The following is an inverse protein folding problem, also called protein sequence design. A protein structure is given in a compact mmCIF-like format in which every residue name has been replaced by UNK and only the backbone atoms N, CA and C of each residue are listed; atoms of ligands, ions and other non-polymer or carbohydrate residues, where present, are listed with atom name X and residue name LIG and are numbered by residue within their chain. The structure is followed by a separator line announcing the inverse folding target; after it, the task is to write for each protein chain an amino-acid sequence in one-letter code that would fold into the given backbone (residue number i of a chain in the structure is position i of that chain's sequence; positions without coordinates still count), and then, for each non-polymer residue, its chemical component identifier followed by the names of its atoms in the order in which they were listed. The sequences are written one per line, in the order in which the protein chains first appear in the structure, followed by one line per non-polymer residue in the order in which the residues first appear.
data_IF_200410492829
#
_entry.id   IF_200410492829
#
_cell.length_a   1.000
_cell.length_b   1.000
_cell.length_c   1.000
_cell.angle_alpha   90.00
_cell.angle_beta   90.00
_cell.angle_gamma   90.00
#
_symmetry.space_group_name_H-M   'P 1'
#
loop_
_entity.id
_entity.type
_entity.pdbx_description
1 polymer ?
#
# COMPACT_ATOMS: atom_id res chain seq x y z
N UNK A 1 -24.70 -3.16 10.85
CA UNK A 1 -23.82 -4.17 10.80
C UNK A 1 -22.66 -2.69 10.14
N UNK A 2 -21.77 -2.99 11.06
CA UNK A 2 -20.45 -2.13 10.80
C UNK A 2 -20.07 -2.61 9.96
N UNK A 3 -18.91 -1.44 9.11
CA UNK A 3 -18.32 -1.47 7.58
C UNK A 3 -17.53 -2.81 7.74
N UNK A 4 -17.00 -3.54 7.10
CA UNK A 4 -15.77 -4.88 6.75
C UNK A 4 -14.83 -4.15 6.33
N UNK A 5 -13.59 -4.11 7.25
CA UNK A 5 -12.55 -3.62 7.19
C UNK A 5 -11.41 -4.87 7.15
N UNK A 6 -10.97 -4.95 6.05
CA UNK A 6 -9.79 -5.59 5.22
C UNK A 6 -8.37 -4.94 5.89
N UNK A 7 -7.50 -5.63 6.55
CA UNK A 7 -6.17 -5.20 7.02
C UNK A 7 -5.31 -6.02 5.95
N UNK A 8 -4.41 -5.62 4.77
CA UNK A 8 -3.83 -6.28 3.82
C UNK A 8 -2.50 -6.19 4.61
N UNK A 9 -1.79 -6.79 4.53
CA UNK A 9 -0.21 -7.16 4.38
C UNK A 9 0.86 -7.97 3.44
N UNK A 10 1.16 -6.60 2.58
CA UNK A 10 1.67 -7.43 1.26
C UNK A 10 3.74 -7.62 2.11
N UNK A 11 3.83 -8.89 2.00
CA UNK A 11 5.29 -9.45 2.59
C UNK A 11 6.44 -10.07 1.46
N UNK A 12 7.28 -9.32 1.64
CA UNK A 12 8.35 -10.24 0.83
C UNK A 12 9.88 -9.91 1.27
N UNK A 13 10.28 -11.27 2.02
CA UNK A 13 11.81 -11.53 2.75
C UNK A 13 11.63 -10.19 3.66
N UNK A 14 10.65 -11.16 4.45
CA UNK A 14 11.07 -9.85 5.87
C UNK A 14 10.75 -10.65 7.44
N UNK A 15 11.69 -11.52 7.12
CA UNK A 15 11.74 -12.56 8.50
C UNK A 15 12.18 -11.73 9.92
N UNK A 16 12.72 -11.04 9.61
CA UNK A 16 13.12 -9.99 10.64
C UNK A 16 12.24 -8.73 11.34
N UNK A 17 11.28 -8.34 10.17
CA UNK A 17 10.27 -7.23 10.26
C UNK A 17 8.73 -7.56 10.58
N UNK A 18 8.86 -9.01 9.98
CA UNK A 18 6.95 -9.59 10.02
C UNK A 18 6.69 -9.56 11.34
N UNK A 19 7.03 -9.95 12.45
CA UNK A 19 6.78 -10.42 13.33
C UNK A 19 6.26 -9.28 14.59
N UNK A 20 7.18 -7.96 14.35
CA UNK A 20 6.72 -6.76 14.87
C UNK A 20 5.31 -6.09 13.80
N UNK A 21 5.91 -6.05 12.81
CA UNK A 21 4.68 -5.86 12.16
C UNK A 21 3.40 -6.69 12.36
N UNK A 22 3.03 -7.90 12.71
CA UNK A 22 1.91 -8.48 13.03
C UNK A 22 1.63 -7.81 14.62
N UNK A 23 2.79 -7.41 15.66
CA UNK A 23 2.68 -7.01 16.76
C UNK A 23 1.91 -5.87 16.76
N UNK A 24 2.07 -4.78 16.26
CA UNK A 24 1.39 -3.53 15.73
C UNK A 24 -0.15 -3.99 16.20
N UNK A 25 -0.81 -4.97 15.25
CA UNK A 25 -2.26 -5.66 15.37
C UNK A 25 -2.47 -5.50 17.21
N UNK A 26 -3.00 -5.04 17.45
CA UNK A 26 -2.94 -4.91 19.29
C UNK A 26 -4.75 -4.99 19.37
N UNK A 27 -5.23 -4.90 20.51
CA UNK A 27 -6.16 -4.99 20.97
C UNK A 27 -7.14 -3.80 20.54
N UNK A 28 -6.98 -2.25 20.42
CA UNK A 28 -7.27 -0.82 20.47
C UNK A 28 -6.94 -1.00 18.52
N UNK A 29 -6.56 -1.41 17.65
CA UNK A 29 -6.78 -1.62 16.41
C UNK A 29 -7.67 -2.69 16.11
N UNK A 30 -7.33 -4.01 16.65
CA UNK A 30 -8.13 -5.02 15.89
C UNK A 30 -10.00 -4.84 15.80
N UNK A 31 -10.15 -3.82 16.96
CA UNK A 31 -11.48 -4.16 17.26
C UNK A 31 -12.09 -3.25 15.80
N UNK A 32 -11.68 -2.56 14.45
CA UNK A 32 -11.89 -1.94 13.91
C UNK A 32 -11.82 -2.97 12.33
N UNK A 33 -10.77 -4.01 12.59
CA UNK A 33 -10.11 -4.84 11.74
C UNK A 33 -11.20 -5.92 11.79
N UNK A 34 -12.07 -6.31 10.66
CA UNK A 34 -12.83 -7.65 10.24
C UNK A 34 -11.92 -8.94 10.14
N UNK A 35 -11.22 -8.39 9.05
CA UNK A 35 -10.12 -9.79 8.86
C UNK A 35 -9.09 -9.46 8.30
N UNK A 36 -7.72 -10.09 8.35
CA UNK A 36 -6.48 -9.85 8.41
C UNK A 36 -5.59 -10.60 7.17
N UNK A 37 -5.02 -10.34 6.30
CA UNK A 37 -4.44 -11.43 5.26
C UNK A 37 -3.15 -10.31 4.99
N UNK A 38 -2.35 -11.36 5.50
CA UNK A 38 -0.75 -11.84 4.70
C UNK A 38 -0.18 -11.81 3.63
N UNK A 39 0.12 -11.12 2.21
CA UNK A 39 -0.37 -11.92 1.33
C UNK A 39 1.73 -11.96 0.93
N UNK A 40 1.93 -13.07 0.86
CA UNK A 40 4.05 -13.63 0.74
C UNK A 40 3.35 -13.65 -0.79
N UNK A 41 4.75 -12.76 -1.20
CA UNK A 41 4.88 -12.52 -2.97
C UNK A 41 6.13 -13.76 -2.75
N UNK A 42 6.30 -14.84 -2.67
CA UNK A 42 7.42 -16.18 -2.67
C UNK A 42 8.19 -15.23 -2.03
N UNK A 43 8.47 -15.48 -1.05
CA UNK A 43 9.72 -15.16 0.02
C UNK A 43 10.81 -16.48 0.23
N UNK A 44 11.72 -16.02 -0.12
CA UNK A 44 13.31 -16.99 0.02
C UNK A 44 13.90 -17.39 1.44
N UNK A 45 13.20 -16.31 2.36
CA UNK A 45 13.64 -16.87 3.87
C UNK A 45 12.78 -16.99 4.63
N UNK A 46 12.85 -16.75 6.08
CA UNK A 46 11.84 -17.50 7.48
C UNK A 46 10.64 -16.71 7.23
N UNK A 47 10.36 -15.71 6.71
CA UNK A 47 8.85 -15.44 6.34
C UNK A 47 7.75 -15.31 6.47
N UNK A 48 7.86 -16.78 5.93
CA UNK A 48 6.22 -17.58 6.01
C UNK A 48 6.06 -18.40 7.17
N UNK A 49 7.39 -19.11 7.83
CA UNK A 49 7.38 -19.71 9.09
C UNK A 49 7.31 -18.57 10.44
N UNK A 50 7.54 -17.54 10.15
CA UNK A 50 7.29 -16.77 11.28
C UNK A 50 5.56 -15.89 11.21
N UNK A 51 5.32 -16.24 9.99
CA UNK A 51 3.86 -15.37 10.49
C UNK A 51 2.58 -17.43 10.52
N UNK A 52 3.32 -18.20 10.14
CA UNK A 52 2.56 -19.59 11.09
C UNK A 52 3.04 -19.49 11.91
N UNK A 53 3.81 -19.15 12.53
CA UNK A 53 4.24 -19.85 14.37
C UNK A 53 3.88 -18.88 14.64
N UNK A 54 3.59 -17.28 14.50
CA UNK A 54 2.56 -16.15 15.05
C UNK A 54 1.36 -16.64 15.01
N UNK A 55 0.65 -17.44 14.11
CA UNK A 55 -0.97 -17.68 14.05
C UNK A 55 -1.08 -18.45 15.43
N UNK A 56 -0.49 -19.55 15.29
CA UNK A 56 -0.16 -20.94 16.08
C UNK A 56 -0.40 -20.52 17.62
N UNK A 57 0.65 -19.46 17.67
CA UNK A 57 1.38 -19.18 19.24
C UNK A 57 -0.18 -17.85 19.75
N UNK A 58 -0.37 -17.36 18.70
CA UNK A 58 -1.27 -15.76 19.60
C UNK A 58 -2.44 -16.38 19.28
N UNK A 59 -3.20 -17.49 18.19
CA UNK A 59 -4.58 -18.29 18.03
C UNK A 59 -5.53 -16.77 17.87
N UNK A 60 -4.49 -16.14 16.29
CA UNK A 60 -5.14 -14.94 15.53
C UNK A 60 -6.26 -15.25 14.74
N UNK A 61 -7.39 -14.61 14.12
CA UNK A 61 -7.65 -15.30 13.20
C UNK A 61 -7.18 -13.81 11.86
N UNK A 62 -5.79 -14.39 11.24
CA UNK A 62 -4.77 -14.06 10.33
C UNK A 62 -4.93 -14.88 9.25
N UNK A 63 -5.07 -14.85 7.88
CA UNK A 63 -5.06 -15.55 7.06
C UNK A 63 -3.70 -15.46 6.18
N UNK A 64 -3.04 -16.13 5.75
CA UNK A 64 -1.25 -16.00 4.82
C UNK A 64 -1.64 -16.48 3.56
N UNK A 65 -1.91 -15.98 2.92
CA UNK A 65 -2.23 -16.61 1.25
C UNK A 65 -0.69 -15.91 0.61
N UNK A 66 -0.09 -17.06 -0.09
CA UNK A 66 0.92 -17.27 -1.15
C UNK A 66 0.70 -17.12 -2.30
N UNK A 67 1.28 -16.36 -3.05
CA UNK A 67 1.31 -16.06 -4.29
C UNK A 67 1.74 -16.85 -5.08
N UNK A 68 1.08 -17.66 -6.31
CA UNK A 68 1.89 -18.93 -6.78
C UNK A 68 2.56 -18.88 -7.64
N UNK A 69 3.34 -17.10 -7.77
CA UNK A 69 4.26 -16.77 -8.84
C UNK A 69 4.50 -15.48 -7.98
N UNK A 70 6.37 -14.97 -8.20
CA UNK A 70 6.26 -13.68 -7.70
C UNK A 70 5.74 -12.75 -8.43
N UNK A 71 4.61 -12.11 -7.83
CA UNK A 71 3.87 -10.88 -8.63
C UNK A 71 4.54 -9.44 -8.27
N UNK A 72 5.60 -9.13 -7.84
CA UNK A 72 5.92 -8.00 -6.86
C UNK A 72 4.94 -7.21 -6.26
N UNK A 73 5.54 -6.14 -5.88
CA UNK A 73 4.86 -5.29 -4.81
C UNK A 73 3.16 -5.05 -5.46
N UNK A 74 3.23 -4.49 -6.35
CA UNK A 74 1.86 -4.01 -7.68
C UNK A 74 0.75 -5.35 -7.62
N UNK A 75 1.36 -6.48 -7.87
CA UNK A 75 0.53 -7.68 -8.13
C UNK A 75 -0.11 -8.41 -6.63
N UNK A 76 0.74 -8.28 -5.57
CA UNK A 76 0.27 -8.59 -4.37
C UNK A 76 -0.93 -7.66 -3.75
N UNK A 77 -0.89 -6.34 -4.34
CA UNK A 77 -1.87 -5.00 -3.79
C UNK A 77 -2.72 -5.83 -5.01
N UNK A 78 -2.89 -6.01 -6.05
CA UNK A 78 -4.09 -6.59 -6.93
C UNK A 78 -4.86 -7.99 -6.66
N UNK A 79 -4.03 -8.89 -5.14
CA UNK A 79 -4.39 -9.92 -5.43
C UNK A 79 -5.38 -9.60 -3.81
N UNK A 80 -4.43 -8.38 -3.20
CA UNK A 80 -5.69 -8.01 -2.26
C UNK A 80 -6.72 -7.46 -2.43
N UNK A 81 -6.81 -6.43 -3.17
CA UNK A 81 -7.93 -5.77 -3.57
C UNK A 81 -8.98 -6.73 -4.29
N UNK A 82 -8.74 -7.53 -5.18
CA UNK A 82 -9.46 -8.86 -5.51
C UNK A 82 -10.11 -9.40 -4.58
N UNK A 83 -9.18 -9.81 -3.73
CA UNK A 83 -9.93 -10.50 -2.43
C UNK A 83 -10.72 -9.75 -1.83
N UNK A 84 -10.48 -8.18 -1.26
CA UNK A 84 -11.87 -7.61 -0.92
C UNK A 84 -12.70 -7.56 -1.47
N UNK A 85 -13.05 -7.25 -2.81
CA UNK A 85 -13.92 -7.03 -3.70
C UNK A 85 -14.87 -7.99 -3.64
N UNK A 86 -14.14 -9.64 -4.23
CA UNK A 86 -15.21 -11.03 -4.50
C UNK A 86 -15.29 -10.86 -2.81
N UNK A 87 -15.03 -10.51 -1.66
CA UNK A 87 -15.71 -11.30 -0.29
C UNK A 87 -16.16 -9.71 0.10
N UNK A 88 -16.86 -8.37 -0.12
CA UNK A 88 -17.21 -7.56 -0.44
C UNK A 88 -17.12 -6.98 1.13
N UNK A 89 -15.59 -6.55 1.01
CA UNK A 89 -15.51 -5.84 2.65
C UNK A 89 -15.32 -4.67 1.28
N UNK A 90 -15.82 -3.18 3.07
CA UNK A 90 -16.15 -1.66 2.68
C UNK A 90 -14.90 -1.38 2.42
N UNK A 91 -13.83 -0.98 2.61
CA UNK A 91 -12.30 -0.77 3.03
C UNK A 91 -11.47 -1.80 2.86
N UNK A 92 -10.15 -1.11 2.86
CA UNK A 92 -8.42 -1.69 2.41
C UNK A 92 -8.04 -1.23 2.97
N UNK A 93 -7.05 -1.60 3.93
CA UNK A 93 -5.97 -0.95 4.44
C UNK A 93 -4.72 -2.02 4.30
N UNK A 94 -3.79 -1.07 3.74
CA UNK A 94 -2.35 -1.08 3.45
C UNK A 94 -1.82 -1.60 4.53
N UNK A 95 -0.74 -2.17 4.99
CA UNK A 95 0.18 -1.93 6.06
C UNK A 95 1.75 -2.90 5.56
N UNK A 96 2.39 -2.19 4.93
CA UNK A 96 3.94 -2.71 4.65
C UNK A 96 4.20 -4.08 5.33
N UNK A 97 4.82 -5.20 5.05
CA UNK A 97 5.49 -6.26 5.84
C UNK A 97 7.29 -5.38 6.45
N UNK A 98 7.31 -4.57 5.98
CA UNK A 98 8.94 -4.20 6.51
C UNK A 98 8.93 -3.55 7.73
N UNK A 99 7.90 -3.27 8.19
CA UNK A 99 7.88 -2.35 9.44
C UNK A 99 7.97 -1.14 9.71
N UNK A 100 8.35 -0.34 8.61
CA UNK A 100 8.56 1.05 8.00
C UNK A 100 7.43 1.99 8.62
N UNK A 101 6.09 1.60 8.39
CA UNK A 101 4.78 2.37 8.74
C UNK A 101 4.33 1.86 10.63
N UNK A 102 3.84 2.99 10.95
CA UNK A 102 2.82 2.16 12.47
C UNK A 102 1.41 2.30 11.88
N UNK A 103 0.95 1.28 12.19
CA UNK A 103 -0.64 0.92 11.83
C UNK A 103 -1.18 2.00 13.03
N UNK A 104 -0.49 2.44 14.23
CA UNK A 104 -1.76 3.01 15.31
C UNK A 104 -1.72 4.51 14.92
N UNK A 105 -0.84 5.06 14.62
CA UNK A 105 -1.07 6.30 13.22
C UNK A 105 -2.50 6.56 12.56
N UNK A 106 -3.41 5.65 12.47
CA UNK A 106 -4.69 5.41 11.54
C UNK A 106 -5.87 4.94 12.53
N UNK A 107 -5.52 4.40 13.96
CA UNK A 107 -6.10 4.92 14.93
C UNK A 107 -7.27 6.05 14.75
N UNK A 108 -6.84 7.40 15.04
CA UNK A 108 -7.82 8.65 15.30
C UNK A 108 -9.06 8.53 13.98
N UNK A 109 -7.96 8.12 12.95
CA UNK A 109 -8.76 8.39 11.69
C UNK A 109 -9.80 6.90 11.72
N UNK A 110 -10.04 5.74 11.81
CA UNK A 110 -10.98 4.28 12.48
C UNK A 110 -12.07 4.94 13.46
N UNK A 111 -11.27 5.79 14.58
CA UNK A 111 -12.30 5.75 16.06
C UNK A 111 -13.07 7.01 15.59
N UNK A 112 -12.79 7.95 14.83
CA UNK A 112 -13.48 9.13 14.62
C UNK A 112 -14.35 9.11 13.18
N UNK A 113 -14.31 7.35 12.94
CA UNK A 113 -14.82 7.45 11.10
C UNK A 113 -14.70 8.32 10.15
N UNK A 114 -13.53 9.34 10.37
CA UNK A 114 -13.44 10.19 8.80
C UNK A 114 -12.78 9.24 7.69
N UNK A 115 -12.36 8.40 7.80
CA UNK A 115 -12.26 7.61 6.68
C UNK A 115 -13.31 7.14 5.52
N UNK A 116 -14.71 7.15 6.27
CA UNK A 116 -15.95 7.41 6.13
C UNK A 116 -16.30 8.31 4.81
N UNK A 117 -16.08 9.21 4.73
CA UNK A 117 -16.10 11.10 4.13
C UNK A 117 -14.98 10.76 3.11
N UNK A 118 -14.10 9.97 2.91
CA UNK A 118 -13.20 9.76 1.71
C UNK A 118 -12.94 8.46 0.77
N UNK A 119 -12.45 8.74 -0.52
CA UNK A 119 -12.34 6.99 -0.79
C UNK A 119 -11.37 7.04 -0.78
N UNK A 120 -10.22 7.54 -0.61
CA UNK A 120 -8.50 6.90 -0.07
C UNK A 120 -7.64 7.78 1.01
N UNK A 121 -7.48 7.55 2.13
CA UNK A 121 -6.90 7.80 3.34
C UNK A 121 -5.48 7.33 2.62
N UNK A 122 -4.54 8.44 2.59
CA UNK A 122 -3.35 8.34 2.23
C UNK A 122 -2.09 8.50 3.53
N UNK A 123 -1.72 7.52 3.85
CA UNK A 123 -0.33 7.98 4.30
C UNK A 123 0.80 8.72 3.62
N UNK A 124 1.27 10.19 5.15
CA UNK A 124 2.03 11.27 4.21
C UNK A 124 3.19 10.98 4.72
N UNK A 125 4.59 10.85 4.53
CA UNK A 125 5.41 10.83 5.22
C UNK A 125 6.35 12.66 5.57
N UNK A 126 5.71 12.96 4.72
CA UNK A 126 6.00 14.65 4.31
C UNK A 126 5.14 16.08 4.76
N UNK A 127 4.47 15.61 5.64
CA UNK A 127 3.80 16.44 6.10
C UNK A 127 4.40 17.18 7.27
N UNK A 128 3.96 18.38 7.89
CA UNK A 128 4.49 18.77 9.33
C UNK A 128 4.62 17.70 10.40
N UNK A 129 3.07 16.97 10.63
CA UNK A 129 3.32 16.54 11.89
C UNK A 129 3.58 14.66 11.46
N UNK A 130 4.58 14.92 10.57
CA UNK A 130 5.11 13.66 10.05
C UNK A 130 6.19 13.33 11.16
N UNK A 131 6.43 12.23 11.22
CA UNK A 131 7.70 11.83 11.91
C UNK A 131 8.48 10.92 11.71
N UNK A 132 9.71 11.04 11.07
CA UNK A 132 10.77 10.51 9.82
C UNK A 132 11.87 10.37 10.87
N UNK A 133 12.35 8.89 11.19
CA UNK A 133 13.04 8.46 11.90
C UNK A 133 14.18 7.36 11.16
N UNK A 134 15.63 7.25 11.01
CA UNK A 134 16.52 6.86 9.68
C UNK A 134 16.92 7.23 8.76
N UNK A 135 15.78 8.29 8.36
CA UNK A 135 15.93 8.79 6.81
C UNK A 135 16.49 9.92 6.17
N UNK A 136 17.45 9.41 5.00
CA UNK A 136 18.60 10.49 4.83
C UNK A 136 18.05 11.84 4.10
N UNK A 137 18.70 12.56 4.42
CA UNK A 137 18.12 14.09 3.69
C UNK A 137 18.06 14.60 2.72
N UNK A 138 19.03 13.42 1.51
CA UNK A 138 19.36 13.73 0.49
C UNK A 138 17.87 13.32 0.35
N UNK A 139 17.27 11.80 0.71
CA UNK A 139 15.93 11.33 0.52
C UNK A 139 14.46 12.11 0.64
N UNK A 140 14.77 12.65 1.70
CA UNK A 140 13.77 14.03 2.19
C UNK A 140 13.69 15.07 1.27
N UNK A 141 14.88 15.70 0.45
CA UNK A 141 14.56 16.98 -0.31
C UNK A 141 14.11 16.03 -1.71
N UNK A 142 14.45 14.82 -1.76
CA UNK A 142 14.00 14.28 -3.62
C UNK A 142 12.80 13.95 -3.70
N UNK A 143 12.04 13.35 -2.05
CA UNK A 143 10.90 13.21 -2.23
C UNK A 143 10.10 14.67 -2.12
N UNK A 144 10.39 16.37 -1.64
CA UNK A 144 9.25 16.76 -1.55
C UNK A 144 9.56 17.25 -3.17
N UNK A 145 10.98 17.34 -3.93
CA UNK A 145 11.10 17.62 -5.50
C UNK A 145 9.62 17.17 -6.01
N UNK A 146 9.72 15.30 -6.25
CA UNK A 146 8.68 14.80 -6.52
C UNK A 146 7.50 15.21 -6.22
N UNK A 147 7.49 15.43 -4.87
CA UNK A 147 5.75 15.88 -4.31
C UNK A 147 5.28 16.70 -4.85
N UNK A 148 6.28 18.24 -5.68
CA UNK A 148 6.06 19.16 -5.98
C UNK A 148 5.84 18.96 -7.07
N UNK A 149 6.32 18.38 -7.84
CA UNK A 149 6.38 18.09 -9.35
C UNK A 149 4.97 17.24 -9.84
N UNK A 150 4.42 16.26 -8.74
CA UNK A 150 3.30 15.29 -9.01
C UNK A 150 2.44 17.05 -8.77
N UNK A 151 2.36 17.15 -7.74
CA UNK A 151 1.73 18.78 -7.16
C UNK A 151 0.95 19.58 -8.43
N UNK A 152 1.81 19.97 -9.10
CA UNK A 152 1.89 21.05 -10.54
C UNK A 152 0.87 20.05 -11.58
N UNK A 153 1.67 18.73 -11.62
CA UNK A 153 0.82 17.66 -12.87
C UNK A 153 -0.66 17.32 -12.59
N UNK A 154 -0.96 17.19 -11.37
CA UNK A 154 -2.30 17.10 -11.17
C UNK A 154 -3.30 18.38 -10.31
N UNK A 155 -2.84 19.41 -10.36
CA UNK A 155 -3.05 20.69 -10.34
C UNK A 155 -3.46 20.44 -8.46
N UNK A 156 -3.18 19.72 -7.55
CA UNK A 156 -3.47 19.70 -6.24
C UNK A 156 -2.39 19.07 -5.09
N UNK A 157 -2.21 19.29 -4.32
CA UNK A 157 -1.14 19.27 -3.27
C UNK A 157 -1.15 17.72 -2.76
N UNK A 158 -0.33 17.31 -3.29
CA UNK A 158 0.33 15.98 -2.92
C UNK A 158 1.85 16.00 -1.86
N UNK A 159 1.26 15.13 -0.61
CA UNK A 159 2.04 15.15 0.39
C UNK A 159 3.27 14.26 0.28
N UNK A 160 2.76 13.23 -0.26
CA UNK A 160 3.49 11.96 -0.46
C UNK A 160 3.30 11.15 -1.65
N UNK A 161 3.97 10.42 -2.12
CA UNK A 161 4.15 9.45 -3.89
C UNK A 161 3.51 8.01 -3.54
N UNK A 162 3.88 7.67 -1.84
CA UNK A 162 3.43 6.40 -1.86
C UNK A 162 3.56 5.96 -0.70
N UNK A 163 3.34 5.75 0.65
CA UNK A 163 3.69 4.94 1.85
C UNK A 163 2.91 3.68 1.48
N UNK A 164 3.84 2.83 2.58
CA UNK A 164 3.41 1.47 2.98
C UNK A 164 2.24 1.54 4.15
N UNK A 165 1.63 2.49 4.23
CA UNK A 165 0.39 2.64 5.33
C UNK A 165 -0.69 3.66 4.15
N UNK A 166 -1.80 2.98 4.09
CA UNK A 166 -2.76 3.56 2.99
C UNK A 166 -4.32 3.16 3.63
N UNK A 167 -5.59 3.41 3.38
CA UNK A 167 -6.36 3.19 3.33
C UNK A 167 -7.30 3.29 1.99
N UNK A 168 -8.01 2.56 1.17
CA UNK A 168 -8.90 2.43 0.07
C UNK A 168 -10.61 2.14 0.34
N UNK A 169 -10.99 2.48 -0.07
CA UNK A 169 -12.82 2.28 -0.28
C UNK A 169 -12.76 1.56 -1.14
N UNK A 170 -12.96 0.39 -0.73
CA UNK A 170 -13.42 -0.76 -2.18
C UNK A 170 -14.75 -0.45 -3.03
N UNK A 171 -15.47 0.86 -2.51
CA UNK A 171 -16.42 0.91 -4.20
C UNK A 171 -15.09 1.71 -5.17
N UNK A 172 -14.35 2.03 -4.92
CA UNK A 172 -13.49 2.71 -6.24
C UNK A 172 -12.48 1.82 -6.56
N UNK A 173 -12.29 0.19 -5.83
CA UNK A 173 -11.88 -0.89 -6.39
C UNK A 173 -12.74 -1.36 -7.16
N UNK A 174 -13.90 -1.69 -7.55
CA UNK A 174 -15.11 -2.40 -8.39
C UNK A 174 -14.57 -2.25 -9.52
N UNK A 175 -14.03 -0.48 -9.85
CA UNK A 175 -14.21 -0.53 -11.53
C UNK A 175 -12.65 -1.37 -11.96
N UNK A 176 -12.34 -1.84 -11.37
CA UNK A 176 -10.97 -2.67 -11.89
C UNK A 176 -9.58 -1.78 -12.64
N UNK A 177 -9.58 -0.64 -12.82
CA UNK A 177 -8.72 -0.01 -13.24
C UNK A 177 -7.34 -0.45 -12.72
N UNK A 178 -7.45 -0.46 -11.77
CA UNK A 178 -5.90 -0.74 -11.17
C UNK A 178 -5.17 -1.88 -12.10
N UNK A 179 -6.16 -2.76 -12.16
CA UNK A 179 -5.47 -4.09 -13.19
C UNK A 179 -4.46 -3.95 -14.06
N UNK A 180 -4.73 -2.90 -14.82
CA UNK A 180 -3.98 -2.41 -15.85
C UNK A 180 -2.88 -1.85 -15.26
N UNK A 181 -2.19 -1.48 -14.34
CA UNK A 181 -1.13 -0.80 -13.56
C UNK A 181 -0.10 -1.66 -13.16
N UNK A 182 0.87 -1.06 -13.41
CA UNK A 182 2.28 -2.08 -12.94
C UNK A 182 2.20 -2.91 -11.95
N UNK A 183 2.65 -3.89 -12.06
CA UNK A 183 3.12 -5.21 -10.95
C UNK A 183 4.38 -4.26 -9.71
N UNK A 184 5.35 -3.71 -10.22
CA UNK A 184 6.09 -3.09 -9.26
C UNK A 184 5.94 -2.22 -8.50
N UNK A 185 6.47 -1.49 -8.02
CA UNK A 185 6.79 -0.48 -6.76
C UNK A 185 5.72 0.74 -7.76
N UNK A 186 6.26 1.05 -8.67
CA UNK A 186 5.19 2.05 -9.61
C UNK A 186 3.81 1.69 -9.41
N UNK A 187 3.42 0.89 -8.83
CA UNK A 187 1.71 0.27 -8.54
C UNK A 187 1.10 1.87 -7.28
N UNK A 188 1.83 2.03 -6.51
CA UNK A 188 1.54 3.07 -5.53
C UNK A 188 1.68 4.32 -6.57
N UNK A 189 2.07 4.67 -7.61
CA UNK A 189 2.59 6.17 -7.85
C UNK A 189 0.93 6.56 -8.85
N UNK A 190 0.82 4.89 -9.53
CA UNK A 190 -0.27 4.79 -10.73
C UNK A 190 -1.61 4.69 -9.74
N UNK A 191 -1.87 4.54 -8.43
CA UNK A 191 -3.05 4.31 -7.91
C UNK A 191 -2.88 5.63 -7.29
N UNK A 192 -2.29 6.78 -6.93
CA UNK A 192 -2.36 8.12 -7.00
C UNK A 192 -2.58 9.23 -7.95
N UNK A 193 -2.25 8.74 -8.91
CA UNK A 193 -2.25 9.55 -11.01
C UNK A 193 -3.99 9.23 -10.83
N UNK A 194 -4.31 8.35 -10.67
CA UNK A 194 -5.53 7.61 -10.63
C UNK A 194 -6.54 8.02 -10.03
N UNK A 195 -5.93 8.43 -8.47
CA UNK A 195 -7.65 8.94 -7.62
C UNK A 195 -7.72 10.38 -8.01
N UNK A 196 -6.60 10.82 -8.98
CA UNK A 196 -7.24 12.81 -8.96
C UNK A 196 -7.74 12.51 -10.51
N UNK A 197 -7.25 11.21 -11.34
CA UNK A 197 -8.12 11.42 -13.16
C UNK A 197 -9.48 10.72 -12.33
N UNK A 198 -9.62 9.74 -11.75
CA UNK A 198 -10.78 10.07 -11.41
C UNK A 198 -11.90 10.34 -10.16
N UNK A 199 -10.93 11.61 -10.12
CA UNK A 199 -11.88 12.77 -8.91
C UNK A 199 -12.50 11.89 -7.54
N UNK A 200 -11.47 11.02 -7.06
CA UNK A 200 -11.45 10.45 -5.99
C UNK A 200 -11.65 11.59 -4.72
N UNK A 201 -12.13 11.38 -3.75
CA UNK A 201 -11.86 12.21 -2.17
C UNK A 201 -10.49 11.89 -1.81
N UNK A 202 -9.88 12.68 -1.64
CA UNK A 202 -8.31 11.84 -0.91
C UNK A 202 -8.16 12.54 0.08
N UNK A 203 -7.68 11.95 1.35
CA UNK A 203 -7.00 12.39 2.24
C UNK A 203 -5.74 12.12 2.82
N UNK A 204 -4.71 13.19 2.90
CA UNK A 204 -3.31 13.22 3.26
C UNK A 204 -3.43 12.71 4.72
N UNK A 205 -2.73 11.86 5.61
CA UNK A 205 -2.87 11.62 7.22
C UNK A 205 -1.32 11.68 7.32
N UNK A 206 -0.97 12.29 8.18
CA UNK A 206 0.64 12.14 8.69
C UNK A 206 0.73 11.06 9.40
N UNK A 207 2.05 10.36 9.00
CA UNK A 207 2.59 9.25 9.55
C UNK A 207 3.83 9.10 10.23
N UNK A 208 4.23 8.28 10.93
CA UNK A 208 5.46 8.35 11.49
C UNK A 208 6.10 6.82 10.62
N UNK A 209 7.04 6.97 10.32
CA UNK A 209 7.97 6.13 9.27
C UNK A 209 9.47 6.17 9.86
N UNK A 210 9.35 4.76 10.08
CA UNK A 210 11.31 4.58 10.53
C UNK A 210 12.01 3.50 9.32
N UNK A 211 13.27 4.13 8.79
CA UNK A 211 14.11 2.92 8.29
C UNK A 211 15.35 2.33 9.64
N UNK A 212 14.85 1.48 9.59
CA UNK A 212 16.21 0.75 10.78
C UNK A 212 16.78 -0.05 9.94
N UNK A 213 16.47 -1.31 9.98
CA UNK A 213 17.39 -2.76 9.29
C UNK A 213 16.53 -3.16 7.67
N UNK A 214 15.73 -2.26 7.03
CA UNK A 214 14.93 -2.49 5.77
C UNK A 214 16.39 -2.37 4.70
N UNK A 215 16.21 -3.38 3.44
CA UNK A 215 16.96 -3.08 2.62
C UNK A 215 16.55 -2.47 1.39
N UNK A 216 17.09 -1.31 0.91
CA UNK A 216 16.29 -0.38 -0.04
C UNK A 216 17.04 -1.08 -1.11
N UNK A 217 16.10 -1.63 -2.39
CA UNK A 217 16.65 -2.61 -3.58
C UNK A 217 16.23 -1.43 -4.76
N UNK A 218 15.80 -0.24 -4.34
CA UNK A 218 15.77 0.99 -5.34
C UNK A 218 16.86 1.35 -5.81
N UNK A 219 17.51 1.42 -7.51
CA UNK A 219 18.07 2.32 -7.86
C UNK A 219 17.62 3.75 -7.85
N UNK A 220 17.90 4.86 -7.04
CA UNK A 220 17.07 5.72 -6.93
C UNK A 220 17.13 6.72 -8.52
N UNK A 221 18.40 6.63 -9.08
CA UNK A 221 18.35 7.18 -10.41
C UNK A 221 17.05 6.79 -10.89
N UNK A 222 17.30 5.28 -11.47
CA UNK A 222 16.10 4.55 -11.85
C UNK A 222 15.23 5.00 -11.76
N UNK A 223 14.43 4.94 -10.53
CA UNK A 223 13.35 5.29 -10.05
C UNK A 223 12.87 6.60 -10.80
N UNK A 224 13.59 7.37 -10.07
CA UNK A 224 13.34 9.22 -10.62
C UNK A 224 13.37 9.58 -12.14
N UNK A 225 14.10 8.69 -12.75
CA UNK A 225 13.82 8.58 -14.13
C UNK A 225 12.23 8.40 -14.48
N UNK A 226 12.38 6.78 -14.47
CA UNK A 226 10.58 6.31 -14.45
C UNK A 226 9.41 7.40 -13.95
N UNK A 227 9.57 7.99 -12.80
CA UNK A 227 8.55 8.65 -12.13
C UNK A 227 8.26 10.43 -13.22
N UNK A 228 9.47 10.66 -13.98
CA UNK A 228 9.25 11.74 -14.54
C UNK A 228 9.22 11.19 -15.75
N UNK A 229 8.78 10.10 -16.51
CA UNK A 229 8.48 9.60 -17.40
C UNK A 229 7.13 9.65 -16.96
N UNK A 230 6.85 9.24 -16.35
CA UNK A 230 5.64 8.70 -15.33
C UNK A 230 4.49 10.02 -15.46
N UNK A 231 5.15 10.83 -15.01
CA UNK A 231 4.51 12.83 -15.01
C UNK A 231 4.20 12.83 -16.58
N UNK A 232 5.35 12.72 -17.55
CA UNK A 232 5.46 13.18 -18.64
C UNK A 232 4.00 12.85 -19.17
N UNK A 233 3.96 11.58 -19.55
CA UNK A 233 2.81 10.64 -20.23
C UNK A 233 2.14 10.97 -19.80
N UNK A 234 1.55 11.14 -18.24
CA UNK A 234 -0.03 11.70 -17.44
C UNK A 234 -0.09 12.64 -18.09
N UNK A 235 0.52 13.84 -18.59
CA UNK A 235 0.29 14.93 -18.92
C UNK A 235 -0.24 15.69 -19.72
N UNK A 236 0.89 14.51 -20.65
CA UNK A 236 0.36 14.32 -22.16
C UNK A 236 -1.30 14.00 -22.64
N UNK A 237 -1.58 12.89 -22.07
CA UNK A 237 -2.52 12.46 -22.50
C UNK A 237 -3.17 11.77 -20.78
N UNK A 238 -3.84 12.07 -19.97
CA UNK A 238 -3.89 11.71 -18.82
C UNK A 238 -5.20 10.04 -19.12
N UNK A 239 -5.67 10.28 -19.93
CA UNK A 239 -7.36 9.46 -20.50
C UNK A 239 -6.44 8.23 -20.94
N UNK A 240 -5.85 8.32 -22.18
CA UNK A 240 -4.77 7.35 -22.65
C UNK A 240 -3.96 6.63 -21.31
N UNK A 241 -3.36 7.49 -20.76
CA UNK A 241 -2.37 6.93 -19.76
C UNK A 241 -2.93 5.97 -18.60
N UNK A 242 -4.21 6.68 -18.28
CA UNK A 242 -4.76 5.82 -16.98
C UNK A 242 -5.41 4.79 -17.65
N UNK A 243 -5.72 4.60 -19.22
CA UNK A 243 -7.04 3.72 -19.57
C UNK A 243 -5.64 2.12 -20.26
N UNK A 244 -4.58 2.70 -20.20
CA UNK A 244 -3.79 1.55 -20.85
C UNK A 244 -3.14 0.38 -20.04
N UNK A 245 -3.03 -0.36 -20.78
CA UNK A 245 -2.37 -1.60 -20.11
C UNK A 245 -0.54 -0.61 -19.73
N UNK A 246 0.09 -0.93 -18.60
CA UNK A 246 0.89 -0.72 -18.17
C UNK A 246 1.75 -1.95 -17.42
N UNK A 247 1.36 -3.11 -17.27
CA UNK A 247 1.90 -4.27 -16.94
C UNK A 247 3.03 -4.78 -18.10
N UNK A 248 4.07 -5.34 -17.28
CA UNK A 248 5.52 -6.06 -18.35
C UNK A 248 4.92 -7.18 -18.79
N UNK A 249 4.05 -7.73 -17.91
CA UNK A 249 3.55 -9.60 -18.13
C UNK A 249 2.03 -9.21 -17.99
N UNK A 250 1.79 -9.53 -18.97
CA UNK A 250 -0.36 -9.76 -19.01
C UNK A 250 -0.40 -10.90 -18.01
N UNK A 251 -0.93 -10.90 -16.72
CA UNK A 251 -1.43 -11.83 -15.92
C UNK A 251 -3.36 -11.81 -15.99
N UNK A 252 -3.63 -12.84 -16.26
CA UNK A 252 -4.75 -13.07 -16.71
C UNK A 252 -5.55 -13.08 -15.19
N UNK A 253 -4.83 -14.24 -14.03
CA UNK A 253 -5.74 -14.21 -12.75
C UNK A 253 -4.45 -14.25 -11.97
N UNK A 254 -4.76 -13.23 -10.66
CA UNK A 254 -3.30 -13.21 -9.76
C UNK A 254 -4.08 -14.38 -8.52
N UNK A 255 -3.26 -15.55 -8.89
CA UNK A 255 -3.80 -16.39 -7.97
C UNK A 255 -2.63 -16.27 -6.69
N UNK A 256 -3.72 -17.26 -5.84
CA UNK A 256 -2.73 -17.50 -4.35
C UNK A 256 -3.30 -18.83 -3.81
N UNK A 257 -2.24 -19.09 -3.20
CA UNK A 257 -2.57 -20.93 -2.15
C UNK A 257 -2.97 -19.84 -0.64
N UNK A 258 -4.52 -20.55 0.09
CA UNK A 258 -4.80 -20.30 1.42
C UNK A 258 -3.62 -20.98 2.25
N UNK A 259 -2.87 -20.98 3.49
CA UNK A 259 -1.73 -22.07 3.90
C UNK A 259 -1.92 -21.65 4.88
N UNK A 260 -3.28 -20.93 5.84
CA UNK A 260 -3.73 -20.81 7.23
C UNK A 260 -5.00 -19.83 7.13
#
# INVERSE_FOLDING_TARGET
MGEKILLFIPMFNCEKQITRVLNQINEKVREYITEIIVVDNRSTDNSQEKVIDYIKNKNKNIKLLINTENYNLGGSHKVAFNYAVKNNFDYVIVLHGDDQGNLSDFLPILKEEIYKKYDCCLGARFMKESKLMGYSSIRIWGNYIFNWLFSIVTKEKVYDLGSGLNMYSVKILKNEYYKKFPDTLYFNNCMLLASYYYTHNLLFYPISWKEEDQVSNNKLIKFSISLLKMLKNYKKDSQKYMTSEMREKIIDEYKTDIVM
#
